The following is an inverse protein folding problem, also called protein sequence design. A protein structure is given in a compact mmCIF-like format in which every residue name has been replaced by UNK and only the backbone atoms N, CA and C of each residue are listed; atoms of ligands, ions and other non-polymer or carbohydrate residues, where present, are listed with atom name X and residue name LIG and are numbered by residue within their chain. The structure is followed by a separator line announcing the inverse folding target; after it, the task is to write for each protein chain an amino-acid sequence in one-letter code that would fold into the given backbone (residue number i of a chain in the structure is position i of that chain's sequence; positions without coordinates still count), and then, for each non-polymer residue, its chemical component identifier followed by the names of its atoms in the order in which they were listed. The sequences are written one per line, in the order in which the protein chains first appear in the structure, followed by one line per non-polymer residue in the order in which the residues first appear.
data_IF_902624797266
#
_entry.id   IF_902624797266
#
_cell.length_a   1.000
_cell.length_b   1.000
_cell.length_c   1.000
_cell.angle_alpha   90.00
_cell.angle_beta   90.00
_cell.angle_gamma   90.00
#
_symmetry.space_group_name_H-M   'P 1'
#
loop_
_entity.id
_entity.type
_entity.pdbx_description
1 polymer ?
#
# COMPACT_ATOMS: atom_id res chain seq x y z
N UNK A 1 40.12 -40.59 -44.63
CA UNK A 1 39.88 -39.33 -43.49
C UNK A 1 39.83 -37.75 -44.13
N UNK A 2 38.72 -37.58 -44.04
CA UNK A 2 38.13 -35.71 -43.88
C UNK A 2 37.01 -35.56 -43.59
N UNK A 3 37.54 -35.07 -42.37
CA UNK A 3 36.49 -33.91 -41.41
C UNK A 3 35.55 -33.34 -41.69
N UNK A 4 34.70 -33.87 -41.98
CA UNK A 4 33.22 -32.55 -41.82
C UNK A 4 33.27 -31.75 -41.30
N UNK A 5 33.39 -30.48 -41.74
CA UNK A 5 33.13 -28.98 -40.48
C UNK A 5 31.55 -28.83 -40.23
N UNK A 6 30.82 -29.45 -39.66
CA UNK A 6 29.71 -28.50 -39.26
C UNK A 6 29.84 -27.41 -38.75
N UNK A 7 29.08 -26.26 -39.96
CA UNK A 7 29.05 -25.07 -39.66
C UNK A 7 27.85 -25.08 -39.04
N UNK A 8 27.42 -24.60 -37.96
CA UNK A 8 26.02 -24.68 -36.80
C UNK A 8 26.18 -23.30 -36.74
N UNK A 9 25.26 -22.31 -37.47
CA UNK A 9 24.67 -21.04 -37.57
C UNK A 9 23.47 -21.27 -35.91
N UNK A 10 24.45 -20.24 -35.00
CA UNK A 10 23.77 -19.88 -33.89
C UNK A 10 23.67 -18.47 -33.90
N UNK A 11 22.85 -18.17 -34.79
CA UNK A 11 22.13 -16.93 -34.94
C UNK A 11 20.68 -16.49 -33.74
N UNK A 12 21.62 -16.82 -32.84
CA UNK A 12 21.18 -15.80 -31.21
C UNK A 12 20.77 -14.56 -31.71
N UNK A 13 19.41 -14.99 -32.39
CA UNK A 13 18.33 -13.33 -32.75
C UNK A 13 18.00 -12.69 -31.20
N UNK A 14 18.87 -11.65 -30.95
CA UNK A 14 18.66 -10.84 -30.08
C UNK A 14 17.15 -10.02 -30.36
N UNK A 15 16.42 -10.49 -29.60
CA UNK A 15 15.11 -9.66 -29.34
C UNK A 15 14.90 -8.36 -29.77
N UNK A 16 14.78 -7.48 -30.52
CA UNK A 16 14.65 -5.96 -30.52
C UNK A 16 13.88 -5.74 -29.74
N UNK A 17 14.63 -4.94 -28.44
CA UNK A 17 13.80 -5.06 -27.29
C UNK A 17 13.00 -3.22 -28.00
N UNK A 18 11.63 -3.29 -27.85
CA UNK A 18 11.09 -2.29 -28.26
C UNK A 18 11.30 -1.17 -27.25
N UNK A 19 11.00 0.55 -27.76
CA UNK A 19 11.05 1.77 -27.11
C UNK A 19 10.17 1.45 -26.06
N UNK A 20 8.94 0.91 -25.58
CA UNK A 20 7.85 0.96 -24.70
C UNK A 20 8.70 -0.52 -23.72
N UNK A 21 9.13 -1.23 -24.54
CA UNK A 21 10.00 -2.71 -23.34
C UNK A 21 10.99 -2.27 -23.00
N UNK A 22 11.89 -0.86 -23.45
CA UNK A 22 13.05 -0.35 -22.68
C UNK A 22 12.74 0.54 -21.57
N UNK A 23 11.73 1.11 -21.63
CA UNK A 23 10.89 2.23 -20.93
C UNK A 23 10.03 1.25 -19.84
N UNK A 24 9.65 0.18 -19.52
CA UNK A 24 8.73 -0.59 -18.79
C UNK A 24 9.79 -1.29 -17.94
N UNK A 25 11.26 -1.67 -18.42
CA UNK A 25 12.45 -2.03 -17.90
C UNK A 25 12.77 -0.60 -17.11
N UNK A 26 13.10 0.61 -17.66
CA UNK A 26 13.35 1.70 -16.90
C UNK A 26 12.44 2.35 -15.68
N UNK A 27 11.03 2.13 -16.07
CA UNK A 27 10.28 2.09 -14.49
C UNK A 27 10.84 1.37 -13.17
N UNK A 28 11.21 0.26 -13.32
CA UNK A 28 12.26 -0.27 -12.26
C UNK A 28 12.78 0.34 -11.20
N UNK A 29 13.46 1.23 -12.01
CA UNK A 29 15.02 2.12 -11.26
C UNK A 29 14.27 2.64 -10.02
N UNK A 30 12.82 3.35 -10.85
CA UNK A 30 12.44 4.73 -9.93
C UNK A 30 12.13 4.21 -8.91
N UNK A 31 13.16 4.89 -7.86
CA UNK A 31 13.11 4.45 -6.31
C UNK A 31 12.24 6.18 -5.82
N UNK A 32 11.19 5.58 -5.16
CA UNK A 32 10.48 6.92 -4.09
C UNK A 32 10.92 6.34 -3.03
N UNK A 33 10.92 7.79 -2.19
CA UNK A 33 11.82 7.47 -0.56
C UNK A 33 10.24 8.06 0.23
N UNK A 34 10.11 7.39 1.69
CA UNK A 34 9.43 7.68 2.21
C UNK A 34 8.78 8.81 2.51
N UNK A 35 8.01 9.46 2.07
CA UNK A 35 7.19 11.03 2.82
C UNK A 35 6.64 10.94 4.20
N UNK A 36 6.92 12.11 4.38
CA UNK A 36 5.92 12.66 5.69
C UNK A 36 4.58 12.11 6.33
N UNK A 37 3.96 12.07 5.02
CA UNK A 37 3.10 11.24 5.37
C UNK A 37 3.04 9.86 5.50
N UNK A 38 3.66 9.41 5.10
CA UNK A 38 4.40 7.86 5.62
C UNK A 38 4.40 7.56 6.60
N UNK A 39 5.60 8.47 6.90
CA UNK A 39 5.50 8.19 8.55
C UNK A 39 4.53 8.65 9.57
N UNK A 40 4.10 9.49 9.11
CA UNK A 40 2.38 9.96 10.12
C UNK A 40 1.55 8.41 10.12
N UNK A 41 1.04 7.99 8.92
CA UNK A 41 0.59 7.04 9.14
C UNK A 41 1.40 5.61 9.73
N UNK A 42 2.57 5.01 9.46
CA UNK A 42 3.19 4.21 10.47
C UNK A 42 3.06 4.71 11.62
N UNK A 43 2.91 5.56 12.14
CA UNK A 43 3.03 5.95 13.60
C UNK A 43 1.07 6.20 14.12
N UNK A 44 -0.07 6.65 13.14
CA UNK A 44 -1.14 6.27 13.27
C UNK A 44 -1.50 4.58 13.62
N UNK A 45 -0.66 3.91 12.58
CA UNK A 45 -0.94 2.55 12.72
C UNK A 45 -0.39 1.94 13.88
N UNK A 46 0.44 2.34 14.22
CA UNK A 46 1.10 1.93 15.86
C UNK A 46 0.03 2.11 16.82
N UNK A 47 -0.37 3.20 16.52
CA UNK A 47 -1.60 3.49 17.83
C UNK A 47 -2.76 2.85 17.62
N UNK A 48 -2.85 2.64 16.68
CA UNK A 48 -4.42 1.67 16.59
C UNK A 48 -3.77 0.28 16.94
N UNK A 49 -2.63 -0.11 16.80
CA UNK A 49 -2.20 -1.61 17.22
C UNK A 49 -2.16 -1.65 18.71
N UNK A 50 -1.57 -0.26 19.26
CA UNK A 50 -1.44 -0.53 21.00
C UNK A 50 -2.43 -0.43 21.52
N UNK A 51 -3.73 0.35 20.79
CA UNK A 51 -5.07 0.75 21.46
C UNK A 51 -5.99 -0.33 21.17
N UNK A 52 -5.85 -1.47 20.43
CA UNK A 52 -6.87 -2.52 19.36
C UNK A 52 -8.28 -2.29 20.15
N UNK A 53 -9.08 -2.31 19.83
CA UNK A 53 -10.27 -2.40 20.02
C UNK A 53 -10.62 -3.59 21.12
N UNK A 54 -10.04 -4.28 21.00
CA UNK A 54 -10.14 -6.09 21.65
C UNK A 54 -9.31 -6.24 22.67
N UNK A 55 -8.32 -5.38 22.97
CA UNK A 55 -7.66 -5.68 24.23
C UNK A 55 -8.16 -3.77 25.06
N UNK A 56 -8.66 -2.83 24.98
CA UNK A 56 -9.20 -1.87 25.81
C UNK A 56 -10.56 -1.34 25.56
N UNK A 57 -11.29 -1.90 25.81
CA UNK A 57 -13.01 -1.38 26.13
C UNK A 57 -13.58 0.10 25.86
N UNK A 58 -12.88 1.13 26.98
CA UNK A 58 -12.95 2.82 27.46
C UNK A 58 -12.31 3.84 26.31
N UNK A 59 -13.08 4.01 25.43
CA UNK A 59 -12.49 5.06 24.35
C UNK A 59 -12.48 5.97 25.30
N UNK A 60 -13.21 6.93 25.83
CA UNK A 60 -12.77 7.62 26.91
C UNK A 60 -11.41 8.11 27.57
N UNK A 61 -10.51 7.06 28.02
CA UNK A 61 -9.23 7.14 28.57
C UNK A 61 -8.55 7.23 26.80
N UNK A 62 -8.79 6.61 26.07
CA UNK A 62 -8.05 6.58 24.76
C UNK A 62 -8.36 7.92 24.05
N UNK A 63 -9.18 8.79 24.20
CA UNK A 63 -9.37 9.82 23.43
C UNK A 63 -7.81 11.03 24.07
N UNK A 64 -7.95 10.99 25.33
CA UNK A 64 -7.28 11.78 25.77
C UNK A 64 -6.14 11.30 25.47
N UNK A 65 -5.42 10.07 25.20
CA UNK A 65 -3.74 9.82 24.91
C UNK A 65 -4.07 10.16 23.07
N UNK A 66 -4.55 10.34 22.39
CA UNK A 66 -4.68 10.69 21.15
C UNK A 66 -4.64 12.25 20.81
N UNK A 67 -5.84 13.06 21.52
CA UNK A 67 -5.33 14.25 21.48
C UNK A 67 -3.64 14.82 22.01
N UNK A 68 -3.06 14.09 23.10
CA UNK A 68 -1.53 13.88 23.69
C UNK A 68 -0.94 14.02 22.37
N UNK A 69 -0.93 12.75 21.62
CA UNK A 69 -0.28 12.33 20.42
C UNK A 69 -0.49 13.17 18.99
N UNK A 70 -1.72 13.42 19.11
CA UNK A 70 -1.50 14.73 17.82
C UNK A 70 -0.80 15.83 18.40
N UNK A 71 -1.11 16.36 19.57
CA UNK A 71 -0.22 17.52 19.65
C UNK A 71 1.42 17.37 19.99
N UNK A 72 1.50 16.15 20.26
CA UNK A 72 3.64 15.96 20.31
C UNK A 72 3.64 16.19 18.66
N UNK A 73 3.21 15.26 17.57
CA UNK A 73 3.66 15.08 16.24
C UNK A 73 3.48 16.54 15.58
N UNK A 74 2.73 17.31 16.11
CA UNK A 74 2.94 18.82 15.08
C UNK A 74 4.27 19.34 15.75
N UNK A 75 5.17 19.22 16.87
CA UNK A 75 6.18 19.41 17.18
C UNK A 75 7.63 19.28 16.43
N UNK A 76 7.22 17.55 15.44
CA UNK A 76 7.92 17.28 14.56
C UNK A 76 7.96 17.63 13.37
N UNK A 77 6.68 17.28 12.47
CA UNK A 77 6.86 17.30 11.31
C UNK A 77 6.10 17.83 10.52
N UNK A 78 5.33 18.54 10.61
CA UNK A 78 4.76 19.81 10.10
C UNK A 78 4.28 20.83 10.88
N UNK A 79 4.04 22.38 9.47
CA UNK A 79 3.44 23.74 10.40
C UNK A 79 1.40 22.61 10.55
N UNK A 80 1.10 21.98 11.23
CA UNK A 80 0.46 21.15 11.15
C UNK A 80 -0.07 22.05 13.09
N UNK A 81 -0.57 23.70 12.58
CA UNK A 81 -1.47 24.67 14.16
C UNK A 81 -2.83 23.16 13.89
N UNK A 82 -2.80 23.15 15.59
CA UNK A 82 -3.81 21.75 15.64
C UNK A 82 -4.94 23.12 16.42
N UNK A 83 -6.11 22.99 15.75
CA UNK A 83 -7.28 23.45 15.94
C UNK A 83 -7.87 22.11 16.62
N UNK A 84 -8.79 22.67 17.57
CA UNK A 84 -9.66 22.11 17.71
C UNK A 84 -10.85 21.22 17.17
N UNK A 85 -10.94 21.86 15.20
CA UNK A 85 -12.02 21.15 14.57
C UNK A 85 -10.56 19.81 13.73
N UNK A 86 -9.60 20.02 13.74
CA UNK A 86 -8.62 19.03 12.96
C UNK A 86 -8.22 17.84 14.40
N UNK A 87 -8.56 18.57 15.37
CA UNK A 87 -7.84 17.30 17.03
C UNK A 87 -9.15 16.14 16.99
N UNK A 88 -10.94 17.03 16.85
CA UNK A 88 -11.50 16.26 16.54
C UNK A 88 -11.69 15.12 15.37
N UNK A 89 -11.38 15.46 13.96
CA UNK A 89 -11.28 14.81 12.99
C UNK A 89 -10.65 13.88 13.22
N UNK A 90 -9.22 14.02 13.43
CA UNK A 90 -8.43 12.88 13.74
C UNK A 90 -8.96 11.91 14.90
N UNK A 91 -9.50 12.53 16.10
CA UNK A 91 -10.34 11.39 17.36
C UNK A 91 -11.14 10.56 16.49
N UNK A 92 -12.32 11.30 15.43
CA UNK A 92 -13.49 10.71 14.55
C UNK A 92 -12.86 9.67 13.83
N UNK A 93 -11.97 9.79 13.24
CA UNK A 93 -11.66 8.78 12.25
C UNK A 93 -10.88 7.53 12.83
N UNK A 94 -10.09 7.61 13.69
CA UNK A 94 -9.56 6.48 14.28
C UNK A 94 -10.46 6.18 15.43
N UNK A 95 -11.81 6.78 15.47
CA UNK A 95 -12.82 6.05 16.10
C UNK A 95 -13.55 5.07 15.51
N UNK A 96 -13.49 5.40 13.61
CA UNK A 96 -14.07 4.83 12.74
C UNK A 96 -13.44 3.19 12.46
N UNK A 97 -11.80 3.84 12.15
CA UNK A 97 -10.89 2.49 11.98
C UNK A 97 -11.62 1.68 13.17
N UNK A 98 -11.50 2.42 14.39
CA UNK A 98 -12.20 1.05 15.78
C UNK A 98 -13.03 0.29 15.13
N UNK A 99 -14.09 0.97 15.53
CA UNK A 99 -15.31 0.45 15.05
C UNK A 99 -15.77 -0.48 14.10
N UNK A 100 -15.00 -0.19 12.74
CA UNK A 100 -14.87 -1.32 11.32
C UNK A 100 -13.95 -2.78 12.42
N UNK A 101 -13.36 -2.41 12.67
CA UNK A 101 -11.95 -3.66 13.02
C UNK A 101 -12.69 -4.03 14.20
N UNK A 102 -13.50 -3.42 15.32
CA UNK A 102 -14.04 -4.53 16.14
C UNK A 102 -15.56 -5.28 15.54
N UNK A 103 -15.95 -4.97 14.42
CA UNK A 103 -16.99 -5.61 13.91
C UNK A 103 -16.65 -6.45 13.01
N UNK A 104 -15.36 -6.68 12.92
CA UNK A 104 -14.77 -7.53 11.51
C UNK A 104 -14.63 -9.08 12.41
N UNK A 105 -15.36 -10.34 12.13
CA UNK A 105 -15.12 -11.61 11.96
C UNK A 105 -13.98 -12.17 11.43
N UNK A 106 -12.74 -11.86 12.47
CA UNK A 106 -11.71 -12.81 11.41
C UNK A 106 -11.64 -14.20 11.72
N UNK A 107 -12.36 -15.03 12.11
CA UNK A 107 -13.14 -16.16 12.57
C UNK A 107 -13.62 -16.88 11.27
N UNK A 108 -14.57 -16.04 10.63
CA UNK A 108 -15.42 -16.56 9.37
C UNK A 108 -13.78 -16.54 8.20
N UNK A 109 -13.28 -15.47 7.97
CA UNK A 109 -12.63 -14.70 6.66
C UNK A 109 -12.06 -15.77 6.70
N UNK A 110 -11.29 -16.02 7.68
CA UNK A 110 -9.70 -16.94 7.56
C UNK A 110 -10.05 -18.55 7.88
N UNK A 111 -11.50 -18.90 8.42
CA UNK A 111 -11.96 -19.98 8.74
C UNK A 111 -11.03 -20.95 9.92
N UNK A 112 -10.25 -20.27 10.66
CA UNK A 112 -9.48 -20.65 11.51
C UNK A 112 -10.26 -21.29 12.51
N UNK A 113 -11.14 -21.10 13.27
CA UNK A 113 -11.70 -21.84 14.60
C UNK A 113 -12.37 -23.42 13.38
N UNK A 114 -12.53 -23.72 12.41
CA UNK A 114 -12.75 -24.94 11.32
C UNK A 114 -11.68 -25.35 10.98
N UNK A 115 -10.25 -25.00 10.94
CA UNK A 115 -9.29 -25.70 10.63
C UNK A 115 -8.86 -26.19 11.80
N UNK A 116 -8.83 -25.73 13.06
CA UNK A 116 -8.35 -26.00 14.62
C UNK A 116 -9.55 -27.44 14.61
N UNK A 117 -10.41 -27.15 14.43
CA UNK A 117 -11.00 -28.18 14.88
C UNK A 117 -11.13 -29.84 14.41
N UNK A 118 -10.84 -29.29 12.68
CA UNK A 118 -10.27 -30.51 11.70
C UNK A 118 -8.91 -31.07 12.11
N UNK A 119 -7.98 -30.13 12.55
CA UNK A 119 -6.98 -31.06 13.16
C UNK A 119 -6.67 -31.74 14.26
N UNK A 120 -7.44 -31.51 14.94
CA UNK A 120 -7.33 -31.95 16.28
C UNK A 120 -8.32 -32.80 16.72
N UNK A 121 -9.83 -33.05 15.51
CA UNK A 121 -10.18 -34.31 15.41
C UNK A 121 -9.96 -35.33 15.20
N UNK A 122 -8.74 -35.15 13.97
CA UNK A 122 -7.47 -36.34 13.27
C UNK A 122 -6.21 -36.61 14.28
N UNK A 123 -6.17 -35.21 14.86
CA UNK A 123 -4.84 -35.81 16.14
C UNK A 123 -5.27 -36.31 17.39
N UNK A 124 -6.02 -36.05 17.71
CA UNK A 124 -6.64 -36.34 19.28
C UNK A 124 -7.90 -37.15 19.06
N UNK A 125 -7.83 -38.15 18.08
CA UNK A 125 -8.87 -38.93 17.98
C UNK A 125 -8.90 -40.10 18.83
N UNK A 126 -8.13 -40.12 19.93
CA UNK A 126 -7.57 -41.11 21.10
C UNK A 126 -8.34 -40.70 22.29
N UNK A 127 -8.82 -39.42 21.97
CA UNK A 127 -9.02 -38.55 23.38
C UNK A 127 -10.58 -38.91 23.81
N UNK A 128 -11.16 -38.45 24.52
CA UNK A 128 -13.00 -38.28 24.26
C UNK A 128 -12.94 -37.20 23.89
N UNK A 129 -14.50 -36.89 22.84
CA UNK A 129 -15.08 -36.08 22.21
C UNK A 129 -15.03 -34.80 23.12
N UNK A 130 -15.40 -34.48 24.46
CA UNK A 130 -15.64 -33.46 25.05
C UNK A 130 -14.01 -32.77 25.24
N UNK A 131 -13.22 -33.61 25.80
CA UNK A 131 -11.46 -33.25 26.06
C UNK A 131 -10.85 -32.25 24.40
N UNK A 132 -11.36 -33.28 23.39
CA UNK A 132 -10.84 -32.70 22.38
C UNK A 132 -11.85 -31.10 21.85
N UNK A 133 -13.06 -31.23 22.13
CA UNK A 133 -13.56 -29.59 22.17
C UNK A 133 -13.34 -28.76 22.86
N UNK A 134 -12.66 -28.96 24.31
CA UNK A 134 -12.31 -28.02 25.28
C UNK A 134 -10.73 -27.65 25.01
N UNK A 135 -10.01 -28.34 23.89
CA UNK A 135 -8.38 -28.25 23.63
C UNK A 135 -8.61 -27.38 22.49
N UNK A 136 -10.19 -27.53 21.57
CA UNK A 136 -10.18 -26.66 20.39
C UNK A 136 -10.27 -25.32 21.36
N UNK A 137 -11.70 -25.01 22.03
CA UNK A 137 -12.06 -23.57 22.56
C UNK A 137 -10.67 -23.12 22.53
N UNK A 138 -9.48 -23.64 23.85
CA UNK A 138 -8.76 -22.91 24.28
C UNK A 138 -7.59 -23.16 23.27
N UNK A 139 -7.15 -23.54 21.82
CA UNK A 139 -6.40 -23.23 21.02
C UNK A 139 -7.38 -21.78 20.03
N UNK A 140 -8.70 -22.25 19.86
CA UNK A 140 -9.14 -21.27 19.13
C UNK A 140 -9.37 -19.50 20.03
N UNK A 141 -9.39 -19.70 21.26
CA UNK A 141 -9.25 -18.35 22.04
C UNK A 141 -7.69 -17.63 22.47
N UNK A 142 -7.16 -18.75 21.76
CA UNK A 142 -5.68 -18.00 21.71
C UNK A 142 -5.04 -17.84 20.48
N UNK A 143 -5.31 -17.90 19.30
CA UNK A 143 -5.87 -17.52 18.40
C UNK A 143 -5.71 -16.27 17.73
N UNK A 144 -7.58 -16.14 18.80
CA UNK A 144 -7.91 -14.87 18.48
C UNK A 144 -7.34 -13.87 19.15
N UNK A 145 -6.02 -14.12 19.60
CA UNK A 145 -5.54 -12.80 20.41
C UNK A 145 -4.51 -12.31 19.30
N UNK A 146 -4.13 -13.78 18.07
CA UNK A 146 -3.27 -13.35 17.51
C UNK A 146 -3.84 -11.55 16.74
N UNK A 147 -5.48 -11.35 16.29
CA UNK A 147 -6.22 -10.71 15.40
C UNK A 147 -5.60 -9.33 16.40
N UNK A 148 -5.24 -9.35 17.22
CA UNK A 148 -4.66 -7.52 17.87
C UNK A 148 -3.07 -7.82 18.25
N UNK A 149 -2.62 -9.11 18.58
CA UNK A 149 -1.20 -8.75 19.14
C UNK A 149 0.20 -9.15 18.23
N UNK A 150 -0.47 -9.02 17.09
CA UNK A 150 0.46 -9.04 15.43
C UNK A 150 1.81 -9.95 15.59
N UNK A 151 1.47 -11.16 15.79
CA UNK A 151 3.02 -11.86 16.21
C UNK A 151 3.74 -12.48 14.71
N UNK A 152 3.08 -11.83 13.93
CA UNK A 152 3.80 -11.87 12.69
C UNK A 152 5.41 -10.88 12.80
N UNK A 153 6.06 -10.50 13.14
CA UNK A 153 6.90 -8.94 13.15
C UNK A 153 7.34 -9.69 14.80
N UNK A 154 7.31 -10.12 15.59
CA UNK A 154 7.28 -9.86 16.85
C UNK A 154 7.86 -11.35 17.47
N UNK A 155 9.09 -11.31 17.94
CA UNK A 155 9.59 -12.91 18.34
C UNK A 155 9.14 -12.67 19.63
N UNK A 156 9.03 -11.83 20.45
CA UNK A 156 8.46 -12.45 21.91
C UNK A 156 7.12 -12.55 21.65
N UNK A 157 6.41 -11.63 21.15
CA UNK A 157 4.77 -12.21 21.19
C UNK A 157 4.78 -13.62 20.79
N UNK A 158 6.19 -14.28 19.60
CA UNK A 158 5.45 -15.53 19.08
C UNK A 158 5.86 -16.09 20.33
N UNK A 159 6.97 -15.85 20.87
CA UNK A 159 7.50 -17.33 21.55
C UNK A 159 6.43 -16.99 23.02
N UNK A 160 5.70 -15.74 23.29
CA UNK A 160 4.99 -15.65 24.18
C UNK A 160 3.39 -17.00 23.64
N UNK A 161 3.36 -16.96 22.04
CA UNK A 161 2.34 -17.95 21.83
C UNK A 161 2.40 -19.28 22.17
N UNK A 162 3.60 -19.11 21.71
CA UNK A 162 4.24 -20.93 21.85
C UNK A 162 4.09 -21.37 22.99
N UNK A 163 4.47 -20.41 23.71
CA UNK A 163 4.49 -20.89 25.28
C UNK A 163 2.85 -21.20 25.98
N UNK A 164 2.36 -20.41 25.61
CA UNK A 164 0.81 -20.72 25.87
C UNK A 164 -0.04 -22.10 25.00
N UNK A 165 0.47 -22.09 23.94
CA UNK A 165 0.48 -23.03 23.03
C UNK A 165 0.57 -24.51 23.69
N UNK A 166 1.81 -24.58 24.41
CA UNK A 166 2.16 -25.68 25.11
C UNK A 166 1.34 -26.02 26.47
N UNK A 167 1.28 -24.81 27.28
CA UNK A 167 0.55 -25.18 28.24
C UNK A 167 -0.94 -25.59 28.17
N UNK A 168 -1.61 -25.19 26.72
CA UNK A 168 -2.91 -26.04 26.55
C UNK A 168 -2.73 -27.38 26.54
N UNK A 169 -1.89 -27.74 25.80
CA UNK A 169 -1.34 -28.98 25.41
C UNK A 169 -1.07 -30.00 26.49
N UNK A 170 -0.56 -29.86 27.14
CA UNK A 170 0.23 -29.98 28.47
C UNK A 170 -0.90 -30.40 30.16
N UNK A 171 -1.80 -29.55 29.58
CA UNK A 171 -2.91 -29.63 30.69
C UNK A 171 -3.94 -30.61 30.21
N UNK A 172 -3.87 -30.88 29.08
CA UNK A 172 -4.87 -32.35 28.60
C UNK A 172 -3.68 -33.46 28.49
N UNK A 173 -2.44 -33.14 29.08
CA UNK A 173 -1.49 -34.80 29.25
C UNK A 173 -1.50 -34.98 27.81
N UNK A 174 -1.35 -33.90 26.72
CA UNK A 174 -1.10 -34.42 25.14
C UNK A 174 -0.34 -33.79 24.40
N UNK A 175 0.37 -34.67 23.41
CA UNK A 175 1.15 -34.38 22.62
C UNK A 175 0.62 -34.60 21.22
N UNK A 176 1.01 -33.63 20.26
CA UNK A 176 0.49 -33.91 19.22
C UNK A 176 1.95 -33.53 17.90
N UNK A 177 1.55 -34.08 17.16
CA UNK A 177 2.90 -34.46 15.97
C UNK A 177 3.21 -32.10 15.76
N UNK A 178 4.85 -32.56 15.79
CA UNK A 178 5.53 -31.39 15.54
C UNK A 178 4.82 -30.55 14.39
N UNK A 179 4.48 -31.27 13.11
CA UNK A 179 4.03 -30.69 12.17
C UNK A 179 2.64 -29.98 12.44
N UNK A 180 1.70 -30.70 12.97
CA UNK A 180 0.53 -29.78 13.16
C UNK A 180 1.13 -28.75 14.44
N UNK A 181 1.83 -29.36 15.24
CA UNK A 181 2.53 -28.23 16.19
C UNK A 181 3.09 -26.45 15.75
N UNK A 182 3.10 -26.89 14.64
CA UNK A 182 4.11 -25.75 13.25
C UNK A 182 2.59 -25.09 12.91
N UNK A 183 1.67 -26.03 12.01
CA UNK A 183 0.58 -25.74 10.90
C UNK A 183 -0.17 -24.50 12.36
N UNK A 184 -0.09 -25.06 13.59
CA UNK A 184 -1.08 -23.82 14.48
C UNK A 184 -0.16 -22.54 14.82
N UNK A 185 1.20 -22.45 14.70
CA UNK A 185 1.72 -21.17 14.53
C UNK A 185 1.63 -20.54 13.51
N UNK A 186 1.72 -21.09 12.51
CA UNK A 186 1.39 -20.86 10.97
C UNK A 186 -0.19 -20.11 11.15
N UNK A 187 -0.88 -20.76 11.46
CA UNK A 187 -2.65 -20.10 11.63
C UNK A 187 -2.17 -18.66 12.35
N UNK A 188 -2.00 -18.82 13.22
CA UNK A 188 -1.31 -18.13 14.44
C UNK A 188 -0.97 -16.68 13.48
N UNK A 189 0.34 -17.04 12.95
CA UNK A 189 0.89 -15.86 11.76
C UNK A 189 -0.22 -15.49 10.61
N UNK A 190 -0.57 -16.36 10.08
CA UNK A 190 -1.90 -15.64 9.20
C UNK A 190 -3.19 -15.04 9.55
N UNK A 191 -2.96 -15.34 10.66
CA UNK A 191 -4.52 -14.06 11.43
C UNK A 191 -3.72 -12.50 11.67
N UNK A 192 -2.57 -12.83 12.51
CA UNK A 192 -1.19 -11.78 12.28
C UNK A 192 -1.64 -10.96 11.29
N UNK A 193 -0.80 -11.17 10.13
CA UNK A 193 -0.84 -10.55 8.62
C UNK A 193 -2.03 -10.01 8.39
N UNK A 194 -3.25 -10.72 8.16
CA UNK A 194 -4.33 -10.54 7.89
C UNK A 194 -5.06 -9.44 8.72
N UNK A 195 -4.95 -9.43 10.08
CA UNK A 195 -5.51 -7.99 10.42
C UNK A 195 -4.50 -7.27 10.63
N UNK A 196 -3.63 -7.29 10.60
CA UNK A 196 -2.70 -6.01 9.77
C UNK A 196 -2.86 -5.49 8.94
N UNK A 197 -2.78 -6.17 7.77
CA UNK A 197 -3.35 -6.05 6.51
C UNK A 197 -4.62 -5.40 6.48
N UNK A 198 -5.54 -5.07 7.31
CA UNK A 198 -7.00 -4.93 7.33
C UNK A 198 -6.51 -3.66 8.38
N UNK A 199 -5.95 -3.72 8.98
CA UNK A 199 -5.35 -2.24 9.99
C UNK A 199 -4.93 -1.23 8.90
N UNK A 200 -3.92 -1.60 8.10
CA UNK A 200 -3.11 -1.05 7.26
C UNK A 200 -4.21 -0.23 6.12
N UNK A 201 -5.24 -1.12 5.60
CA UNK A 201 -6.02 -0.53 4.72
C UNK A 201 -7.10 0.45 5.05
N UNK A 202 -7.15 0.28 6.41
CA UNK A 202 -8.47 0.77 6.89
C UNK A 202 -7.87 2.54 7.44
N UNK A 203 -6.95 2.63 7.99
CA UNK A 203 -5.80 3.46 8.15
C UNK A 203 -5.74 4.36 7.05
N UNK A 204 -5.08 4.18 5.43
CA UNK A 204 -5.14 4.77 4.46
C UNK A 204 -5.98 5.53 3.83
N UNK A 205 -7.61 4.21 4.31
CA UNK A 205 -8.84 4.62 3.83
C UNK A 205 -9.20 6.41 4.51
N UNK A 206 -8.75 5.84 5.54
CA UNK A 206 -9.48 7.25 6.49
C UNK A 206 -9.01 8.05 6.38
N UNK A 207 -7.48 8.34 6.00
CA UNK A 207 -6.60 8.98 6.37
C UNK A 207 -6.20 9.54 4.64
N UNK A 208 -7.26 9.47 3.75
CA UNK A 208 -7.05 9.50 2.78
C UNK A 208 -7.34 11.21 2.12
N UNK A 209 -6.28 11.88 1.65
CA UNK A 209 -7.18 13.67 1.12
C UNK A 209 -7.95 13.30 0.08
N UNK A 210 -8.87 14.29 -0.80
CA UNK A 210 -9.39 14.32 -1.44
C UNK A 210 -8.36 13.96 -2.99
N UNK A 211 -7.12 14.89 -2.72
CA UNK A 211 -6.92 14.44 -3.85
C UNK A 211 -6.17 12.75 -4.61
N UNK A 212 -5.94 12.44 -3.46
CA UNK A 212 -5.85 10.83 -3.25
C UNK A 212 -6.59 9.75 -3.84
N UNK A 213 -8.21 10.35 -2.85
CA UNK A 213 -9.18 9.58 -3.59
C UNK A 213 -9.16 9.72 -5.18
N UNK A 214 -8.98 11.27 -5.57
CA UNK A 214 -9.40 11.47 -6.82
C UNK A 214 -8.30 10.59 -7.89
N UNK A 215 -6.84 10.92 -7.41
CA UNK A 215 -6.17 9.81 -7.79
C UNK A 215 -5.94 8.64 -8.26
N UNK A 216 -6.71 8.05 -7.19
CA UNK A 216 -6.69 6.33 -6.84
C UNK A 216 -8.20 6.06 -7.62
N UNK A 217 -9.06 7.29 -8.10
CA UNK A 217 -10.08 7.01 -9.07
C UNK A 217 -9.33 6.91 -10.63
N UNK A 218 -8.25 7.98 -10.74
CA UNK A 218 -7.79 8.16 -11.86
C UNK A 218 -6.97 7.17 -12.29
N UNK A 219 -6.32 6.53 -11.23
CA UNK A 219 -5.44 5.04 -11.69
C UNK A 219 -6.19 3.86 -12.05
N UNK A 220 -7.60 3.70 -11.49
CA UNK A 220 -8.22 2.82 -11.98
C UNK A 220 -8.69 2.99 -13.28
N UNK A 221 -8.96 4.47 -13.71
CA UNK A 221 -9.28 4.37 -15.12
C UNK A 221 -7.82 4.39 -16.24
N UNK A 222 -7.11 4.64 -16.06
CA UNK A 222 -5.67 4.65 -16.68
C UNK A 222 -5.08 3.27 -16.61
N UNK A 223 -5.47 2.38 -16.83
CA UNK A 223 -4.81 0.74 -16.65
C UNK A 223 -3.91 0.05 -17.69
N UNK A 224 -3.81 1.20 -19.18
CA UNK A 224 -3.36 0.92 -19.95
C UNK A 224 -1.81 1.72 -20.30
N UNK A 225 -1.40 2.36 -19.45
CA UNK A 225 0.21 3.10 -19.55
C UNK A 225 0.77 2.21 -18.53
N UNK A 226 2.28 2.61 -18.98
CA UNK A 226 3.69 2.33 -18.61
C UNK A 226 3.52 2.84 -17.20
N UNK A 227 3.13 4.06 -16.83
CA UNK A 227 3.44 4.34 -15.06
C UNK A 227 1.65 3.91 -15.02
N UNK A 228 1.50 4.05 -13.37
CA UNK A 228 -0.14 4.42 -12.74
C UNK A 228 0.14 5.95 -12.68
N UNK A 229 -0.72 6.75 -11.97
CA UNK A 229 -0.85 7.91 -11.78
C UNK A 229 -0.14 8.32 -9.82
N UNK A 230 0.14 7.24 -9.72
CA UNK A 230 1.14 7.42 -8.31
C UNK A 230 2.67 7.65 -8.83
N UNK A 231 3.07 6.92 -10.00
CA UNK A 231 4.40 7.11 -10.67
C UNK A 231 4.33 8.30 -11.72
N UNK A 232 3.66 8.59 -12.29
CA UNK A 232 3.55 9.71 -12.72
C UNK A 232 3.92 11.14 -11.86
N UNK A 233 2.78 10.92 -10.75
CA UNK A 233 2.95 12.00 -9.56
C UNK A 233 3.89 12.21 -8.72
N UNK A 234 4.52 11.17 -8.50
CA UNK A 234 6.12 11.40 -7.74
C UNK A 234 7.15 11.93 -8.78
N UNK A 235 7.03 11.33 -10.21
CA UNK A 235 7.65 12.39 -11.28
C UNK A 235 7.76 13.28 -11.08
N UNK A 236 6.49 13.79 -11.18
CA UNK A 236 6.04 15.12 -11.59
C UNK A 236 6.16 16.00 -10.43
N UNK A 237 6.40 15.61 -8.74
CA UNK A 237 6.61 16.34 -7.90
C UNK A 237 7.82 16.59 -8.05
N UNK A 238 8.78 15.10 -7.87
CA UNK A 238 10.85 15.64 -8.30
C UNK A 238 11.02 16.40 -8.89
N UNK A 239 10.50 17.02 -10.60
CA UNK A 239 10.24 17.33 -11.25
C UNK A 239 10.13 19.22 -11.23
N UNK A 240 9.08 19.25 -10.21
CA UNK A 240 8.63 20.69 -9.44
C UNK A 240 9.55 20.74 -8.74
N UNK A 241 9.82 20.03 -7.66
CA UNK A 241 10.81 20.34 -6.36
C UNK A 241 12.36 20.61 -6.72
N UNK A 242 12.60 20.42 -7.85
CA UNK A 242 13.67 20.68 -8.47
C UNK A 242 14.09 21.63 -10.21
N UNK A 243 13.14 22.09 -9.88
CA UNK A 243 12.34 22.99 -11.14
C UNK A 243 11.51 24.61 -10.58
N UNK A 244 11.91 25.87 -11.14
CA UNK A 244 11.56 26.62 -10.03
C UNK A 244 9.80 26.71 -10.33
N UNK A 245 9.22 26.83 -8.96
CA UNK A 245 7.73 26.60 -9.09
C UNK A 245 6.91 27.06 -9.90
N UNK A 246 7.50 28.69 -10.25
CA UNK A 246 6.31 29.24 -11.85
C UNK A 246 5.91 28.31 -13.03
N UNK A 247 7.35 27.30 -12.99
CA UNK A 247 7.53 26.61 -14.99
C UNK A 247 6.32 25.65 -14.62
N UNK A 248 6.30 25.01 -13.47
CA UNK A 248 5.21 24.03 -13.33
C UNK A 248 3.85 24.36 -13.30
N UNK A 249 3.87 25.65 -12.86
CA UNK A 249 2.31 25.79 -12.71
C UNK A 249 1.74 26.25 -14.42
N UNK A 250 3.05 27.01 -14.82
CA UNK A 250 2.86 26.78 -17.02
C UNK A 250 2.16 25.77 -16.88
N UNK A 251 3.03 25.14 -17.21
CA UNK A 251 2.98 23.23 -17.28
C UNK A 251 1.50 22.59 -17.06
N UNK A 252 1.03 23.02 -16.21
CA UNK A 252 -0.23 22.10 -15.94
C UNK A 252 -1.23 23.37 -16.97
N UNK A 253 -1.30 24.52 -16.94
CA UNK A 253 -2.13 25.38 -17.41
C UNK A 253 -2.25 25.11 -19.06
N UNK A 254 -0.98 24.76 -19.43
CA UNK A 254 -0.81 24.45 -20.61
C UNK A 254 -1.36 22.87 -21.16
N UNK A 255 -1.45 22.15 -20.17
CA UNK A 255 -1.61 20.40 -20.40
C UNK A 255 -3.19 20.45 -20.22
N UNK A 256 -3.80 21.51 -19.50
CA UNK A 256 -5.08 21.13 -19.29
C UNK A 256 -5.71 21.63 -21.00
N UNK A 257 -5.31 22.73 -21.32
CA UNK A 257 -5.80 23.03 -22.90
C UNK A 257 -5.00 22.34 -23.90
N UNK A 258 -3.95 21.44 -23.78
CA UNK A 258 -3.29 20.12 -24.69
C UNK A 258 -4.60 19.21 -24.81
N UNK A 259 -4.91 18.73 -23.49
CA UNK A 259 -6.13 17.99 -23.58
C UNK A 259 -7.24 18.17 -24.19
N UNK A 260 -7.79 19.39 -24.13
CA UNK A 260 -8.86 19.57 -25.54
C UNK A 260 -8.61 19.81 -26.64
N UNK A 261 -7.35 19.77 -27.17
CA UNK A 261 -6.87 19.62 -28.52
C UNK A 261 -6.21 18.25 -28.73
N UNK A 262 -5.97 17.12 -28.09
CA UNK A 262 -5.02 16.34 -28.65
C UNK A 262 -3.72 15.54 -28.49
N UNK A 263 -3.91 14.41 -28.41
CA UNK A 263 -2.42 13.69 -27.85
C UNK A 263 -1.05 13.93 -28.78
N UNK A 264 -1.00 14.71 -30.09
CA UNK A 264 -0.42 15.48 -30.66
C UNK A 264 0.58 16.61 -29.47
N UNK A 265 -0.53 17.71 -29.55
CA UNK A 265 -0.59 18.72 -28.75
C UNK A 265 0.39 18.51 -27.40
N UNK A 266 -0.30 17.06 -26.74
CA UNK A 266 0.24 16.81 -25.09
C UNK A 266 1.57 16.46 -25.26
N UNK A 267 2.03 15.93 -26.45
CA UNK A 267 3.48 15.55 -26.52
C UNK A 267 4.03 16.83 -26.94
N UNK A 268 3.98 17.52 -27.54
CA UNK A 268 4.79 18.93 -28.02
C UNK A 268 4.96 19.83 -26.71
N UNK A 269 3.61 20.01 -25.89
CA UNK A 269 3.89 20.44 -24.77
C UNK A 269 4.48 20.44 -23.73
N UNK A 270 4.47 18.98 -23.09
CA UNK A 270 5.75 18.22 -22.66
C UNK A 270 7.19 18.71 -23.10
N UNK A 271 7.20 18.19 -24.33
CA UNK A 271 8.76 18.00 -25.01
C UNK A 271 9.28 19.66 -24.64
N UNK A 272 8.71 20.65 -24.88
CA UNK A 272 8.38 21.98 -24.70
C UNK A 272 9.10 22.60 -23.37
N UNK A 273 8.40 21.91 -22.45
CA UNK A 273 8.40 22.08 -20.88
C UNK A 273 10.09 21.49 -20.57
N UNK A 274 10.27 20.57 -20.95
CA UNK A 274 11.73 19.76 -20.82
C UNK A 274 12.48 21.00 -21.09
N UNK A 275 12.78 20.93 -22.91
CA UNK A 275 13.82 22.18 -23.52
C UNK A 275 13.63 23.57 -22.31
N UNK A 276 12.88 23.88 -21.68
CA UNK A 276 12.79 25.05 -20.45
C UNK A 276 13.60 25.04 -19.41
N UNK A 277 14.06 23.54 -19.18
CA UNK A 277 14.36 23.62 -17.85
C UNK A 277 15.81 23.60 -17.83
N UNK A 278 16.57 24.15 -17.39
CA UNK A 278 17.75 24.80 -17.02
C UNK A 278 18.82 23.43 -17.01
N UNK A 279 19.52 23.14 -17.93
CA UNK A 279 20.77 21.64 -17.91
C UNK A 279 20.61 21.18 -16.24
N UNK A 280 21.39 22.19 -15.76
CA UNK A 280 21.64 21.91 -13.71
C UNK A 280 20.78 21.16 -12.99
N UNK A 281 19.08 21.67 -13.83
CA UNK A 281 17.98 21.21 -12.56
C UNK A 281 17.78 19.71 -13.63
N UNK A 282 17.94 19.95 -14.84
CA UNK A 282 17.58 18.42 -15.39
C UNK A 282 18.43 17.69 -15.22
N UNK A 283 20.00 17.45 -14.65
CA UNK A 283 20.80 16.61 -14.22
C UNK A 283 20.44 16.03 -12.86
N UNK A 284 20.19 17.44 -11.81
CA UNK A 284 19.85 16.54 -10.37
C UNK A 284 18.42 15.80 -10.80
N UNK A 285 17.34 16.43 -11.79
CA UNK A 285 16.23 15.65 -12.25
C UNK A 285 16.68 14.00 -12.74
N UNK A 286 17.41 13.72 -13.48
CA UNK A 286 17.90 12.44 -14.11
C UNK A 286 18.18 11.50 -13.04
N UNK A 287 19.03 12.11 -11.96
CA UNK A 287 19.74 11.55 -10.99
C UNK A 287 19.50 10.74 -9.91
N UNK A 288 18.19 12.22 -9.90
CA UNK A 288 17.35 12.04 -8.44
C UNK A 288 16.23 10.74 -8.85
N UNK A 289 15.79 10.72 -10.55
CA UNK A 289 14.80 9.71 -10.70
C UNK A 289 15.47 8.29 -11.64
N UNK A 290 16.71 7.88 -11.20
CA UNK A 290 17.54 7.17 -12.00
C UNK A 290 17.09 6.98 -13.69
N UNK A 291 16.81 7.90 -14.46
CA UNK A 291 16.86 7.24 -15.84
C UNK A 291 16.90 8.81 -16.93
N UNK A 292 16.57 9.26 -17.96
CA UNK A 292 17.40 10.25 -19.12
C UNK A 292 15.62 11.08 -18.92
N UNK A 293 16.48 12.19 -18.91
CA UNK A 293 15.40 13.32 -19.11
C UNK A 293 13.78 12.84 -20.31
N UNK A 294 14.73 12.22 -21.45
CA UNK A 294 13.75 11.82 -22.76
C UNK A 294 12.84 10.90 -22.14
N UNK A 295 13.40 9.74 -21.56
CA UNK A 295 12.65 8.86 -20.82
C UNK A 295 11.43 9.46 -19.98
N UNK A 296 11.86 10.53 -18.86
CA UNK A 296 11.02 10.90 -17.89
C UNK A 296 10.02 11.51 -19.12
N UNK A 297 10.03 12.47 -20.11
CA UNK A 297 9.33 13.32 -20.44
C UNK A 297 8.16 11.90 -21.66
N UNK A 298 8.44 10.84 -22.11
CA UNK A 298 7.95 9.93 -22.74
C UNK A 298 7.13 9.45 -21.67
N UNK A 299 7.63 8.88 -20.36
CA UNK A 299 6.65 8.05 -19.63
C UNK A 299 5.56 9.33 -19.07
N UNK A 300 5.46 11.01 -19.06
CA UNK A 300 4.45 11.50 -18.84
C UNK A 300 3.80 11.63 -20.07
N UNK A 301 4.41 11.74 -21.50
CA UNK A 301 3.70 11.92 -22.43
C UNK A 301 2.86 10.65 -22.36
N UNK A 302 2.84 9.51 -22.12
CA UNK A 302 2.06 8.33 -22.42
C UNK A 302 0.95 8.12 -21.30
N UNK A 303 1.44 8.34 -20.30
CA UNK A 303 0.09 8.43 -19.30
C UNK A 303 -0.74 9.66 -19.47
N UNK A 304 -0.34 10.71 -19.52
CA UNK A 304 -1.17 11.99 -20.27
C UNK A 304 -2.13 11.82 -21.61
N UNK A 305 -1.84 10.69 -22.51
CA UNK A 305 -2.60 10.10 -23.56
C UNK A 305 -2.95 9.35 -23.46
N UNK A 306 -2.77 8.64 -22.62
CA UNK A 306 -3.96 7.08 -21.98
C UNK A 306 -4.86 7.89 -21.40
N UNK A 307 -4.79 8.59 -20.14
CA UNK A 307 -5.25 9.40 -19.50
C UNK A 307 -6.53 10.72 -20.37
N UNK A 308 -5.92 10.85 -21.49
CA UNK A 308 -7.11 11.57 -23.08
C UNK A 308 -7.78 10.52 -23.08
N UNK A 309 -7.35 9.53 -23.64
CA UNK A 309 -7.72 8.41 -24.23
C UNK A 309 -8.89 7.48 -23.87
N UNK A 310 -8.97 7.37 -22.18
CA UNK A 310 -10.41 6.77 -21.38
C UNK A 310 -10.88 7.65 -21.18
N UNK A 311 -10.60 8.97 -21.04
CA UNK A 311 -11.27 9.92 -20.50
C UNK A 311 -12.06 10.39 -21.98
N UNK A 312 -12.14 10.56 -22.98
CA UNK A 312 -12.64 10.03 -24.55
C UNK A 312 -13.46 9.08 -24.72
N UNK A 313 -13.42 7.71 -24.49
CA UNK A 313 -13.99 7.01 -24.51
C UNK A 313 -15.57 6.76 -23.44
N UNK A 314 -15.01 7.81 -22.56
CA UNK A 314 -16.43 7.63 -21.07
C UNK A 314 -17.15 8.65 -21.65
N UNK A 315 -17.07 9.61 -22.21
CA UNK A 315 -18.07 10.76 -22.94
C UNK A 315 -19.43 10.35 -22.60
N UNK A 316 -19.83 8.88 -22.75
CA UNK A 316 -20.74 8.40 -22.61
C UNK A 316 -21.22 8.14 -21.14
N UNK A 317 -20.57 8.28 -20.08
CA UNK A 317 -20.71 7.70 -18.66
C UNK A 317 -20.15 8.49 -17.85
N UNK A 318 -20.90 9.27 -16.78
CA UNK A 318 -20.06 10.73 -16.03
C UNK A 318 -19.18 10.30 -14.69
N UNK A 319 -18.30 9.88 -15.26
CA UNK A 319 -17.20 9.52 -13.65
C UNK A 319 -16.40 10.09 -13.31
N UNK A 320 -15.81 11.27 -14.63
CA UNK A 320 -14.04 12.03 -14.50
C UNK A 320 -14.69 13.28 -14.70
N UNK A 321 -14.24 14.25 -14.19
CA UNK A 321 -14.57 16.02 -14.44
C UNK A 321 -13.34 16.28 -15.55
N UNK A 322 -13.11 17.42 -15.49
CA UNK A 322 -11.97 18.35 -15.81
C UNK A 322 -11.05 18.83 -14.57
N UNK A 323 -12.27 18.83 -13.59
CA UNK A 323 -11.50 19.29 -12.31
C UNK A 323 -11.08 18.30 -11.75
N UNK A 324 -10.99 16.48 -11.84
CA UNK A 324 -10.88 15.42 -11.57
C UNK A 324 -9.34 15.92 -12.28
N UNK A 325 -8.83 15.95 -13.51
CA UNK A 325 -7.86 16.11 -14.20
C UNK A 325 -7.16 17.01 -13.45
N UNK A 326 -7.63 18.68 -13.29
CA UNK A 326 -6.71 19.45 -12.42
C UNK A 326 -6.44 19.08 -11.06
N UNK A 327 -6.89 18.30 -10.34
CA UNK A 327 -6.77 17.83 -9.10
C UNK A 327 -5.66 16.64 -8.93
N UNK A 328 -5.06 16.30 -10.37
CA UNK A 328 -4.01 15.11 -9.90
C UNK A 328 -2.89 16.27 -9.61
N UNK A 329 -2.69 17.35 -10.25
CA UNK A 329 -2.04 18.74 -10.45
C UNK A 329 -2.06 19.78 -9.47
N UNK A 330 -2.72 20.03 -8.32
CA UNK A 330 -3.04 20.68 -7.37
C UNK A 330 -3.22 20.07 -5.91
N UNK A 331 -2.44 20.24 -5.03
CA UNK A 331 -2.09 20.32 -3.70
C UNK A 331 -3.80 19.97 -3.10
#
# INVERSE_FOLDING_TARGET
MKLQATKTNNELSAKQITPDQKLQKSVKKIKTKPTKKDDFLSDVREVVKQQHTKQTTEDHELVKKWEEYIHLINGYYTRFTPTLDKIKCFINKIQTIRKITKEKDFSEIIGYKKKVRSILKEECKNLLPDIVEDIAKEIELLLSTCEYNFMDKDIEIKSKFVTELQKILKKYNHFINNSIFLQLIALGETISHYSQLITDVLVNDEFQSISEINRSRISRFVTNSIINADKFLSIFKIIEQNNLSHTSQHLISSLVHSFQIGEEEISKTVKQYFEKIKPEHLSIIQTTIGISSEEISNLLIDFLCKLLQEHKKIYGHSDISQQDIKDLFVK
#
